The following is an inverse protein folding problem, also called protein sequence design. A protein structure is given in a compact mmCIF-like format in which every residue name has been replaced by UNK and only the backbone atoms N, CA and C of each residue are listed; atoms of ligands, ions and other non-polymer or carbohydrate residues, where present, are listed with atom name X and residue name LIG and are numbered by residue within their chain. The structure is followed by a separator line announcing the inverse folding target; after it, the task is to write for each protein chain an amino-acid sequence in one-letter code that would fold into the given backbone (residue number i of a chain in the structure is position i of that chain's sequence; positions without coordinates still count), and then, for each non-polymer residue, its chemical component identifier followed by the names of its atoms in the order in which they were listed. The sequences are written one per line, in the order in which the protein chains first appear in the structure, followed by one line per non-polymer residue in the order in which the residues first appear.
data_IF_834582419716
#
_entry.id   IF_834582419716
#
_cell.length_a   1.000
_cell.length_b   1.000
_cell.length_c   1.000
_cell.angle_alpha   90.00
_cell.angle_beta   90.00
_cell.angle_gamma   90.00
#
_symmetry.space_group_name_H-M   'P 1'
#
loop_
_entity.id
_entity.type
_entity.pdbx_description
1 polymer ?
#
# COMPACT_ATOMS: atom_id res chain seq x y z
N UNK A 1 -4.38 26.10 10.87
CA UNK A 1 -3.90 26.12 9.36
C UNK A 1 -3.07 24.79 9.25
N UNK A 2 -2.25 24.42 9.68
CA UNK A 2 -1.24 23.19 9.42
C UNK A 2 -1.82 21.99 9.36
N UNK A 3 -2.79 21.62 10.62
CA UNK A 3 -3.61 20.76 11.34
C UNK A 3 -4.72 20.64 9.74
N UNK A 4 -5.24 21.56 9.35
CA UNK A 4 -6.13 21.36 8.29
C UNK A 4 -5.72 20.63 6.99
N UNK A 5 -4.33 21.24 6.73
CA UNK A 5 -3.60 20.55 5.64
C UNK A 5 -3.77 18.60 5.96
N UNK A 6 -4.28 18.02 6.36
CA UNK A 6 -3.96 16.72 6.66
C UNK A 6 -5.41 16.09 6.73
N UNK A 7 -6.53 16.85 6.61
CA UNK A 7 -7.45 16.44 6.49
C UNK A 7 -7.80 16.09 4.59
N UNK A 8 -8.74 15.34 4.97
CA UNK A 8 -9.45 14.72 3.49
C UNK A 8 -10.82 14.42 3.49
N UNK A 9 -10.86 15.87 3.76
CA UNK A 9 -12.95 15.98 3.92
C UNK A 9 -13.20 15.91 2.46
N UNK A 10 -14.36 15.14 2.26
CA UNK A 10 -15.19 15.61 0.45
C UNK A 10 -14.42 14.27 -0.15
N UNK A 11 -13.29 13.85 0.23
CA UNK A 11 -12.56 12.74 -0.74
C UNK A 11 -12.95 11.69 -1.11
N UNK A 12 -12.97 10.83 -2.06
CA UNK A 12 -13.24 9.25 -1.97
C UNK A 12 -11.81 8.79 -2.20
N UNK A 13 -11.70 7.64 -1.14
CA UNK A 13 -10.20 7.26 -1.16
C UNK A 13 -10.82 5.48 -1.21
N UNK A 14 -9.73 5.00 -2.21
CA UNK A 14 -10.29 3.74 -2.36
C UNK A 14 -8.42 2.76 -2.15
N UNK A 15 -8.91 1.63 -1.11
CA UNK A 15 -7.66 1.38 -0.88
C UNK A 15 -7.69 -0.80 -1.43
N UNK A 16 -6.52 -0.87 -2.30
CA UNK A 16 -6.53 -2.53 -2.37
C UNK A 16 -6.01 -2.60 -1.19
N UNK A 17 -6.21 -4.42 -1.18
CA UNK A 17 -5.84 -4.80 -0.19
C UNK A 17 -6.21 -4.09 1.17
N UNK A 18 -7.51 -3.90 1.76
CA UNK A 18 -8.19 -2.75 2.98
C UNK A 18 -8.80 -3.47 3.63
N UNK A 19 -9.02 -5.18 3.42
CA UNK A 19 -9.81 -6.13 4.69
C UNK A 19 -8.58 -6.42 6.37
N UNK A 20 -7.59 -6.36 5.52
CA UNK A 20 -6.94 -5.96 7.18
C UNK A 20 -5.25 -5.15 6.98
N UNK A 21 -4.47 -5.36 8.14
CA UNK A 21 -2.99 -5.00 8.36
C UNK A 21 -3.40 -3.82 7.97
N UNK A 22 -1.83 -2.58 7.44
CA UNK A 22 -1.66 -1.75 6.47
C UNK A 22 -3.01 -1.26 5.97
N UNK A 23 -3.71 -2.10 4.69
CA UNK A 23 -4.25 -0.89 3.98
C UNK A 23 -5.98 -0.83 5.23
N UNK A 24 -6.05 -1.95 5.62
CA UNK A 24 -7.62 -1.69 7.11
C UNK A 24 -6.90 -0.28 7.88
N UNK A 25 -5.90 -0.29 8.72
CA UNK A 25 -5.08 1.09 9.14
C UNK A 25 -5.36 1.91 8.52
N UNK A 26 -4.74 1.98 7.12
CA UNK A 26 -4.95 3.27 6.03
C UNK A 26 -5.94 3.39 6.05
N UNK A 27 -7.07 2.65 5.95
CA UNK A 27 -8.60 2.67 5.35
C UNK A 27 -9.52 3.64 6.97
N UNK A 28 -8.76 3.43 8.25
CA UNK A 28 -9.01 3.65 9.58
C UNK A 28 -8.36 5.80 9.46
N UNK A 29 -7.29 5.70 8.90
CA UNK A 29 -6.85 6.94 9.17
C UNK A 29 -7.29 7.83 8.26
N UNK A 30 -7.53 7.34 6.88
CA UNK A 30 -8.25 8.15 5.81
C UNK A 30 -9.81 8.74 6.75
N UNK A 31 -10.81 7.77 6.84
CA UNK A 31 -11.96 7.95 7.16
C UNK A 31 -12.12 9.01 8.47
N UNK A 32 -10.90 8.63 9.53
CA UNK A 32 -10.87 9.92 10.90
C UNK A 32 -10.78 11.28 10.07
N UNK A 33 -9.79 10.72 9.06
CA UNK A 33 -9.16 12.19 8.00
C UNK A 33 -10.70 13.23 7.48
N UNK A 34 -12.02 12.28 7.21
CA UNK A 34 -12.98 13.12 7.02
C UNK A 34 -13.61 12.11 5.58
N UNK A 35 -12.55 11.28 4.61
CA UNK A 35 -12.70 10.88 3.19
C UNK A 35 -13.82 9.65 3.43
N UNK A 36 -14.58 9.89 2.59
CA UNK A 36 -15.49 8.80 2.05
C UNK A 36 -14.51 7.15 1.78
N UNK A 37 -14.42 6.17 2.09
CA UNK A 37 -13.59 5.25 2.28
C UNK A 37 -14.06 3.89 1.46
N UNK A 38 -13.49 3.32 0.39
CA UNK A 38 -13.84 2.26 -0.15
C UNK A 38 -12.61 1.35 -0.15
N UNK A 39 -13.28 0.25 0.54
CA UNK A 39 -11.78 -0.75 0.92
C UNK A 39 -12.03 -2.45 -0.17
N UNK A 40 -11.12 -2.51 -0.76
CA UNK A 40 -11.27 -3.85 -1.44
C UNK A 40 -10.37 -4.73 -1.50
N UNK A 41 -10.36 -6.13 -1.39
CA UNK A 41 -9.66 -7.49 -1.17
C UNK A 41 -10.47 -8.33 -2.15
N UNK A 42 -9.26 -9.40 -2.10
CA UNK A 42 -9.77 -10.46 -3.33
C UNK A 42 -10.75 -11.72 -2.07
N UNK A 43 -10.35 -11.72 -1.17
CA UNK A 43 -10.81 -12.71 0.01
C UNK A 43 -12.11 -11.82 0.90
N UNK A 44 -13.68 -12.11 0.32
CA UNK A 44 -14.66 -11.30 0.82
C UNK A 44 -15.06 -11.63 2.37
N UNK A 45 -14.31 -12.42 2.61
CA UNK A 45 -14.79 -12.76 4.31
C UNK A 45 -13.51 -11.63 5.40
N UNK A 46 -12.26 -11.88 4.51
CA UNK A 46 -11.60 -10.98 5.55
C UNK A 46 -11.71 -9.00 4.64
N UNK A 47 -13.20 -9.39 3.61
CA UNK A 47 -13.26 -7.72 3.42
C UNK A 47 -14.49 -7.59 4.31
N UNK A 48 -14.98 -8.44 4.47
CA UNK A 48 -16.65 -8.66 5.32
C UNK A 48 -15.88 -7.95 7.09
N UNK A 49 -14.91 -8.18 7.63
CA UNK A 49 -14.38 -8.39 8.79
C UNK A 49 -13.77 -7.16 8.71
N UNK A 50 -12.68 -7.14 7.70
CA UNK A 50 -12.60 -5.17 7.80
C UNK A 50 -13.54 -3.79 7.69
N UNK A 51 -14.56 -4.30 6.97
CA UNK A 51 -15.75 -3.21 7.30
C UNK A 51 -16.36 -3.20 8.21
N UNK A 52 -16.69 -4.46 8.82
CA UNK A 52 -17.49 -4.69 10.27
C UNK A 52 -16.54 -3.93 11.67
N UNK A 53 -15.16 -4.21 11.53
CA UNK A 53 -13.99 -3.42 11.91
C UNK A 53 -14.21 -2.09 11.65
N UNK A 54 -14.15 -1.34 10.71
CA UNK A 54 -14.43 -0.18 10.63
C UNK A 54 -15.71 0.82 11.23
N UNK A 55 -16.89 -0.62 11.10
CA UNK A 55 -18.00 0.19 11.69
C UNK A 55 -17.89 0.28 12.82
N UNK A 56 -17.39 -0.38 13.64
CA UNK A 56 -17.08 -0.62 15.39
C UNK A 56 -16.83 0.75 15.78
N UNK A 57 -15.38 1.67 14.76
CA UNK A 57 -15.12 2.53 15.02
C UNK A 57 -15.38 3.88 14.86
N UNK A 58 -17.06 3.53 13.57
CA UNK A 58 -18.10 4.60 13.59
C UNK A 58 -17.61 5.20 12.51
N UNK A 59 -16.80 3.91 11.70
CA UNK A 59 -16.45 4.22 10.08
C UNK A 59 -17.79 3.67 9.36
N UNK A 60 -18.05 4.25 8.67
CA UNK A 60 -18.87 3.22 7.19
C UNK A 60 -17.69 3.38 5.99
N UNK A 61 -17.20 1.84 5.59
CA UNK A 61 -16.54 1.94 4.62
C UNK A 61 -17.33 0.87 3.37
N UNK A 62 -17.74 1.31 2.20
CA UNK A 62 -17.81 0.83 0.71
C UNK A 62 -17.37 -0.26 0.39
N UNK A 63 -17.26 -1.26 0.28
CA UNK A 63 -16.31 -2.82 -0.25
C UNK A 63 -16.67 -3.32 -1.45
N UNK A 64 -15.28 -3.73 -1.98
CA UNK A 64 -15.21 -3.89 -3.37
C UNK A 64 -14.59 -5.33 -3.56
N UNK A 65 -15.22 -6.67 -3.82
CA UNK A 65 -14.36 -7.58 -3.92
C UNK A 65 -13.82 -7.03 -5.38
N UNK A 66 -12.29 -7.46 -5.39
CA UNK A 66 -11.11 -6.79 -6.14
C UNK A 66 -9.81 -8.11 -6.20
N UNK A 67 -9.33 -8.76 -7.41
CA UNK A 67 -8.28 -9.06 -7.58
C UNK A 67 -7.50 -8.36 -7.88
N UNK A 68 -6.50 -7.82 -7.71
CA UNK A 68 -5.51 -6.76 -8.95
C UNK A 68 -4.62 -7.71 -9.59
N UNK A 69 -5.37 -8.87 -9.72
CA UNK A 69 -3.93 -9.65 -10.43
C UNK A 69 -4.89 -9.80 -11.76
N UNK A 70 -5.85 -9.04 -11.69
CA UNK A 70 -6.72 -9.09 -13.13
C UNK A 70 -6.74 -7.27 -13.51
N UNK A 71 -6.25 -7.06 -14.71
CA UNK A 71 -5.81 -6.07 -15.17
C UNK A 71 -7.66 -5.34 -15.40
N UNK A 72 -8.22 -6.08 -16.13
CA UNK A 72 -9.73 -6.06 -16.68
C UNK A 72 -10.68 -5.15 -15.19
N UNK A 73 -10.46 -6.18 -14.31
CA UNK A 73 -11.18 -6.13 -12.79
C UNK A 73 -10.73 -5.25 -12.27
N UNK A 74 -9.68 -4.70 -12.20
CA UNK A 74 -8.86 -3.14 -11.94
C UNK A 74 -9.59 -1.79 -12.62
N UNK A 75 -9.75 -1.82 -13.82
CA UNK A 75 -10.61 -0.86 -14.68
C UNK A 75 -11.60 -1.27 -14.17
N UNK A 76 -12.75 -2.30 -14.29
CA UNK A 76 -13.76 -1.83 -14.36
C UNK A 76 -14.45 -1.52 -12.49
N UNK A 77 -13.35 -1.79 -11.74
CA UNK A 77 -13.53 -1.28 -10.00
C UNK A 77 -13.22 0.03 -9.91
N UNK A 78 -12.26 0.75 -10.88
CA UNK A 78 -12.18 2.30 -10.89
C UNK A 78 -13.12 3.08 -11.74
N UNK A 79 -14.01 2.40 -12.78
CA UNK A 79 -15.46 2.95 -13.34
C UNK A 79 -16.78 2.95 -12.63
N UNK A 80 -16.72 1.53 -11.93
CA UNK A 80 -17.72 1.68 -10.96
C UNK A 80 -17.90 2.40 -9.90
N UNK A 81 -16.17 2.52 -8.78
CA UNK A 81 -16.08 3.49 -8.30
C UNK A 81 -16.34 4.96 -8.46
N UNK A 82 -16.09 5.62 -9.48
CA UNK A 82 -16.32 6.67 -10.15
C UNK A 82 -17.75 6.86 -10.45
N UNK A 83 -18.16 6.00 -11.10
CA UNK A 83 -20.04 6.13 -11.23
C UNK A 83 -21.09 6.23 -9.93
N UNK A 84 -19.87 5.22 -8.74
CA UNK A 84 -21.17 5.12 -7.30
C UNK A 84 -21.09 6.34 -6.70
N UNK A 85 -19.63 6.39 -6.06
CA UNK A 85 -19.51 7.50 -4.99
C UNK A 85 -18.69 8.80 -5.67
N UNK A 86 -18.88 9.14 -6.79
CA UNK A 86 -17.87 10.16 -7.77
C UNK A 86 -16.62 9.89 -7.54
N UNK A 87 -15.67 10.51 -8.49
CA UNK A 87 -14.58 10.67 -8.75
C UNK A 87 -13.63 10.35 -7.75
N UNK A 88 -12.73 9.11 -7.64
CA UNK A 88 -11.53 8.95 -6.96
C UNK A 88 -10.64 10.09 -6.77
N UNK A 89 -10.12 10.72 -5.46
CA UNK A 89 -8.99 11.29 -5.34
C UNK A 89 -8.01 10.81 -4.89
N UNK A 90 -8.18 9.52 -3.94
CA UNK A 90 -6.82 9.11 -3.36
C UNK A 90 -7.30 7.58 -3.80
N UNK A 91 -5.64 7.05 -3.98
CA UNK A 91 -5.29 5.51 -4.12
C UNK A 91 -4.71 5.01 -3.18
N UNK A 92 -4.89 4.43 -2.55
CA UNK A 92 -3.73 3.32 -1.98
C UNK A 92 -3.73 2.06 -2.31
N UNK A 93 -2.83 1.93 -3.17
CA UNK A 93 -1.99 0.71 -3.57
C UNK A 93 -1.07 0.47 -2.85
N UNK A 94 -2.36 -0.77 -2.11
CA UNK A 94 -1.16 -1.63 -0.87
C UNK A 94 -1.55 -2.87 -1.00
N UNK A 95 -2.34 -3.80 -1.97
CA UNK A 95 -2.06 -4.95 -2.43
C UNK A 95 -1.26 -5.78 -2.36
N UNK A 96 -0.66 -6.80 -1.67
CA UNK A 96 0.64 -7.46 -1.53
C UNK A 96 0.70 -8.24 -1.36
N UNK A 97 1.56 -9.69 -0.99
CA UNK A 97 1.83 -10.59 -0.43
C UNK A 97 3.26 -10.59 -0.26
N UNK A 98 3.51 -11.77 0.57
CA UNK A 98 5.19 -12.64 0.67
C UNK A 98 4.99 -14.03 0.75
N UNK A 99 6.20 -14.65 0.23
CA UNK A 99 6.03 -15.97 0.39
C UNK A 99 7.15 -16.62 0.71
N UNK A 100 7.32 -18.00 1.25
CA UNK A 100 8.38 -18.25 2.47
C UNK A 100 10.21 -18.40 2.05
N UNK A 101 10.89 -17.99 2.72
CA UNK A 101 12.28 -18.34 2.30
C UNK A 101 12.70 -19.40 1.31
N UNK A 102 13.16 -19.02 0.40
CA UNK A 102 13.23 -20.12 -0.91
C UNK A 102 14.80 -19.24 -1.05
N UNK A 103 15.65 -20.50 -1.44
CA UNK A 103 16.83 -19.92 -2.89
C UNK A 103 16.35 -19.55 -3.83
N UNK A 104 17.41 -18.72 -4.18
CA UNK A 104 16.89 -18.17 -5.54
C UNK A 104 17.13 -18.74 -6.51
N UNK A 105 18.13 -19.54 -6.82
CA UNK A 105 18.35 -20.98 -7.62
C UNK A 105 17.03 -22.23 -7.49
N UNK A 106 16.57 -22.46 -6.24
CA UNK A 106 15.35 -23.45 -6.17
C UNK A 106 14.18 -22.67 -6.22
N UNK A 107 14.05 -21.34 -6.73
CA UNK A 107 13.07 -20.48 -7.22
C UNK A 107 12.35 -21.13 -8.21
N UNK A 108 10.73 -22.04 -7.83
CA UNK A 108 10.04 -21.99 -8.99
C UNK A 108 9.42 -21.10 -10.12
N UNK A 109 8.82 -21.16 -11.16
CA UNK A 109 8.87 -19.85 -11.96
C UNK A 109 7.07 -19.51 -11.58
N UNK A 110 6.55 -20.35 -11.27
CA UNK A 110 5.46 -19.84 -10.49
C UNK A 110 5.35 -19.48 -9.05
N UNK A 111 5.99 -19.41 -8.31
CA UNK A 111 6.32 -18.63 -6.77
C UNK A 111 6.52 -17.43 -7.50
N UNK A 112 7.80 -17.21 -8.28
CA UNK A 112 8.25 -15.59 -8.70
C UNK A 112 7.29 -14.96 -9.51
N UNK A 113 6.38 -15.76 -10.40
CA UNK A 113 5.53 -14.84 -11.25
C UNK A 113 4.52 -14.51 -10.25
N UNK A 114 4.03 -15.07 -9.53
CA UNK A 114 3.24 -14.96 -8.69
C UNK A 114 3.11 -13.67 -7.62
N UNK A 115 4.40 -14.03 -7.28
CA UNK A 115 4.68 -12.72 -6.54
C UNK A 115 4.53 -11.42 -7.05
N UNK A 116 5.40 -11.41 -8.51
CA UNK A 116 5.46 -10.73 -9.21
C UNK A 116 3.85 -10.02 -9.94
N UNK A 117 3.42 -11.02 -9.98
CA UNK A 117 2.07 -10.05 -10.64
C UNK A 117 1.00 -9.57 -9.32
N UNK A 118 1.05 -10.36 -8.29
CA UNK A 118 0.45 -9.17 -7.09
C UNK A 118 1.48 -8.27 -7.14
N UNK A 119 2.03 -8.00 -6.57
CA UNK A 119 3.19 -6.78 -6.06
C UNK A 119 3.44 -5.66 -7.01
N UNK A 120 3.42 -6.07 -7.95
CA UNK A 120 4.24 -5.21 -9.31
C UNK A 120 3.14 -4.80 -10.07
N UNK A 121 2.22 -6.24 -10.83
CA UNK A 121 1.23 -5.88 -12.09
C UNK A 121 -0.01 -5.06 -11.52
N UNK A 122 0.10 -5.84 -10.20
CA UNK A 122 -1.65 -5.57 -10.01
C UNK A 122 -1.53 -3.82 -9.11
N UNK A 123 -0.04 -3.88 -8.91
CA UNK A 123 0.12 -1.75 -8.15
C UNK A 123 -0.14 -1.28 -9.66
N UNK A 124 0.44 -1.59 -10.62
CA UNK A 124 0.62 -0.85 -11.99
C UNK A 124 -0.37 -0.97 -12.41
N UNK A 125 -1.63 -1.95 -12.78
CA UNK A 125 -2.97 -1.67 -13.04
C UNK A 125 -3.74 -1.07 -12.21
N UNK A 126 -3.47 -1.37 -11.07
CA UNK A 126 -4.66 -0.24 -10.17
C UNK A 126 -4.13 1.33 -9.73
N UNK A 127 -3.33 1.20 -10.13
CA UNK A 127 -2.37 2.68 -10.61
C UNK A 127 -3.00 3.70 -11.59
N UNK A 128 -2.94 2.02 -12.93
CA UNK A 128 -3.14 2.97 -14.48
C UNK A 128 -4.75 3.31 -14.09
N UNK A 129 -5.61 2.56 -13.81
CA UNK A 129 -6.85 2.26 -14.01
C UNK A 129 -7.45 3.51 -12.98
N UNK A 130 -7.29 3.78 -11.99
CA UNK A 130 -7.97 4.86 -11.06
C UNK A 130 -7.36 6.36 -11.37
N UNK A 131 -5.56 6.43 -12.22
CA UNK A 131 -5.33 7.38 -12.56
C UNK A 131 -6.20 8.19 -13.72
N UNK A 132 -6.51 7.88 -14.82
CA UNK A 132 -6.87 8.44 -15.59
C UNK A 132 -8.41 9.15 -15.53
N UNK A 133 -9.01 8.82 -14.34
CA UNK A 133 -10.17 10.01 -14.10
C UNK A 133 -9.79 11.18 -13.59
N UNK A 134 -8.68 10.57 -12.62
CA UNK A 134 -7.47 11.80 -11.90
C UNK A 134 -7.00 12.88 -12.80
N UNK A 135 -6.21 12.41 -13.93
CA UNK A 135 -5.31 13.26 -15.34
C UNK A 135 -6.32 13.58 -15.97
N UNK A 136 -7.22 13.28 -16.20
CA UNK A 136 -8.23 14.38 -16.48
C UNK A 136 -9.21 15.58 -15.74
N UNK A 137 -9.16 15.65 -14.80
CA UNK A 137 -9.64 16.42 -13.78
C UNK A 137 -8.45 17.01 -13.04
N UNK A 138 -7.12 17.39 -13.57
CA UNK A 138 -5.94 17.55 -13.03
C UNK A 138 -5.85 17.53 -11.56
N UNK A 139 -6.23 16.71 -11.09
CA UNK A 139 -6.51 16.32 -9.53
C UNK A 139 -6.30 14.92 -8.61
N UNK A 140 -5.38 13.99 -7.89
CA UNK A 140 -5.09 13.01 -7.52
C UNK A 140 -4.16 13.20 -6.24
N UNK A 141 -4.13 12.27 -5.46
CA UNK A 141 -3.00 11.39 -4.86
C UNK A 141 -2.94 9.68 -4.41
N UNK A 142 -1.96 9.60 -5.07
CA UNK A 142 -1.93 7.77 -4.93
C UNK A 142 -0.58 7.61 -3.87
N UNK A 143 -0.67 6.70 -3.09
CA UNK A 143 0.53 6.11 -2.53
C UNK A 143 0.51 4.73 -2.33
N UNK A 144 1.41 4.15 -3.33
CA UNK A 144 1.95 2.82 -3.08
C UNK A 144 2.86 2.20 -2.14
N UNK A 145 2.41 1.05 -1.81
CA UNK A 145 3.32 0.68 -0.70
C UNK A 145 4.86 -0.92 -1.38
N UNK A 146 5.97 0.33 -1.05
CA UNK A 146 6.89 -0.69 -1.16
C UNK A 146 7.35 -1.28 -0.32
N UNK A 147 8.89 -1.60 0.17
CA UNK A 147 9.25 -1.62 1.59
C UNK A 147 10.85 -1.69 1.62
N UNK A 148 11.46 -1.87 2.88
CA UNK A 148 12.66 -1.25 3.07
C UNK A 148 13.06 -2.82 1.72
N UNK A 149 12.57 -3.86 1.47
CA UNK A 149 13.50 -4.43 0.89
C UNK A 149 13.81 -4.15 -0.76
N UNK A 150 13.04 -3.09 -0.63
CA UNK A 150 13.52 -2.40 -2.13
C UNK A 150 14.48 -1.96 -2.58
N UNK A 151 15.67 -1.39 -0.98
CA UNK A 151 16.42 -0.86 -0.68
C UNK A 151 17.87 -1.46 -0.72
N UNK A 152 17.53 -2.97 0.21
CA UNK A 152 18.21 -3.72 0.90
C UNK A 152 18.19 -5.32 0.24
N UNK A 153 19.02 -6.15 0.23
CA UNK A 153 18.47 -7.64 0.36
C UNK A 153 18.39 -8.01 1.88
N UNK A 154 16.73 -8.74 1.99
CA UNK A 154 16.94 -9.14 3.39
C UNK A 154 17.74 -9.94 4.36
N UNK A 155 17.56 -10.01 5.57
CA UNK A 155 18.69 -11.51 6.11
C UNK A 155 17.81 -11.31 7.43
N UNK A 156 17.38 -12.94 7.92
CA UNK A 156 18.45 -14.06 7.42
C UNK A 156 17.69 -14.56 6.06
N UNK A 157 16.28 -14.51 6.16
CA UNK A 157 15.72 -15.02 4.84
C UNK A 157 15.46 -14.70 3.51
N UNK A 158 15.76 -15.39 2.48
CA UNK A 158 16.39 -15.41 0.90
C UNK A 158 14.87 -15.64 0.23
N UNK A 159 14.48 -13.75 -0.15
CA UNK A 159 13.14 -13.50 -1.14
C UNK A 159 13.63 -12.78 -2.41
N UNK A 160 14.57 -13.23 -3.38
CA UNK A 160 15.02 -12.67 -4.43
C UNK A 160 13.12 -12.05 -5.48
N UNK A 161 12.43 -12.48 -5.36
CA UNK A 161 11.31 -12.54 -6.09
C UNK A 161 10.58 -11.04 -5.21
N UNK A 162 10.32 -11.12 -4.24
CA UNK A 162 9.57 -9.91 -3.71
C UNK A 162 10.52 -8.64 -3.18
N UNK A 163 12.02 -8.63 -3.13
CA UNK A 163 12.79 -7.72 -3.14
C UNK A 163 12.91 -7.00 -4.62
N UNK A 164 13.06 -7.59 -5.73
CA UNK A 164 12.94 -7.40 -7.38
C UNK A 164 11.73 -6.25 -7.36
N UNK A 165 10.55 -7.30 -6.56
CA UNK A 165 9.09 -6.70 -6.97
C UNK A 165 8.82 -5.18 -6.23
N UNK A 166 9.42 -5.21 -4.90
CA UNK A 166 9.13 -3.99 -3.99
C UNK A 166 10.34 -2.73 -4.51
N UNK A 167 11.49 -3.22 -5.13
CA UNK A 167 12.66 -2.10 -5.94
C UNK A 167 11.86 -1.35 -7.54
N UNK A 168 11.04 -2.56 -8.02
CA UNK A 168 10.59 -2.13 -9.39
C UNK A 168 8.83 -1.31 -8.71
N UNK A 169 8.62 -1.26 -7.73
CA UNK A 169 7.42 -0.57 -7.23
C UNK A 169 7.87 0.87 -6.99
N UNK A 170 9.28 0.97 -6.35
CA UNK A 170 9.69 2.16 -6.17
C UNK A 170 10.47 2.99 -7.38
N UNK A 171 11.04 2.22 -8.04
CA UNK A 171 11.20 3.38 -9.49
C UNK A 171 9.91 3.22 -10.58
N UNK A 172 9.01 2.60 -10.47
CA UNK A 172 7.48 2.56 -10.78
C UNK A 172 7.08 4.29 -10.92
N UNK A 173 6.65 4.01 -8.92
CA UNK A 173 6.50 5.00 -8.77
C UNK A 173 6.95 6.46 -8.88
N UNK A 174 8.51 6.43 -9.28
CA UNK A 174 9.26 7.64 -9.54
C UNK A 174 8.78 7.86 -11.13
N UNK A 175 8.85 6.73 -12.11
CA UNK A 175 8.40 7.19 -13.63
C UNK A 175 6.94 7.64 -13.79
N UNK A 176 6.03 7.06 -13.17
CA UNK A 176 4.74 7.93 -13.25
C UNK A 176 4.47 9.32 -12.45
N UNK A 177 5.47 9.65 -11.30
CA UNK A 177 5.06 10.56 -10.59
C UNK A 177 5.88 11.38 -12.00
N UNK A 178 6.85 11.25 -12.80
CA UNK A 178 7.36 11.87 -13.85
C UNK A 178 6.65 12.50 -14.80
N UNK A 179 6.01 11.49 -15.27
CA UNK A 179 4.89 11.51 -16.50
C UNK A 179 3.51 12.54 -16.09
N UNK A 180 3.28 12.76 -14.30
CA UNK A 180 1.53 13.06 -13.88
C UNK A 180 2.02 14.25 -13.15
N UNK A 181 2.92 14.79 -13.07
CA UNK A 181 3.06 15.82 -12.04
C UNK A 181 2.89 16.72 -13.00
N UNK A 182 2.97 17.21 -14.22
CA UNK A 182 2.29 18.51 -15.10
C UNK A 182 1.15 18.27 -15.04
N UNK A 183 0.30 16.85 -14.88
CA UNK A 183 -1.05 16.53 -15.06
C UNK A 183 -1.72 16.77 -13.68
N UNK A 184 -1.47 17.52 -12.51
CA UNK A 184 -1.92 17.42 -11.24
C UNK A 184 -2.19 16.05 -10.54
N UNK A 185 -1.32 15.23 -11.09
CA UNK A 185 -1.29 13.55 -10.25
C UNK A 185 -0.13 13.27 -9.42
N UNK A 186 -0.51 13.76 -7.89
CA UNK A 186 1.32 13.15 -7.29
C UNK A 186 1.07 11.84 -6.98
N UNK A 187 1.88 11.24 -7.07
CA UNK A 187 2.25 9.82 -6.66
C UNK A 187 3.26 9.61 -5.82
N UNK A 188 3.30 8.89 -4.18
CA UNK A 188 4.40 8.50 -3.34
C UNK A 188 4.33 7.12 -3.08
N UNK A 189 5.49 6.76 -2.80
CA UNK A 189 5.53 5.56 -2.18
C UNK A 189 6.27 5.39 -0.56
N UNK A 190 5.31 4.28 -0.08
CA UNK A 190 5.76 4.14 1.70
C UNK A 190 6.35 2.83 1.24
N UNK A 191 7.95 2.77 2.51
CA UNK A 191 8.55 1.70 1.86
C UNK A 191 8.68 1.23 3.92
N UNK A 192 7.83 0.40 4.35
CA UNK A 192 7.88 -0.49 5.37
C UNK A 192 8.53 -1.01 5.77
N UNK A 193 9.40 -1.71 7.11
CA UNK A 193 9.91 -2.16 7.48
C UNK A 193 9.15 -3.89 7.75
N UNK A 194 9.50 -4.73 9.25
CA UNK A 194 8.83 -5.33 9.42
C UNK A 194 7.13 -4.90 10.45
N UNK A 195 6.17 -5.07 9.70
CA UNK A 195 4.67 -4.42 10.66
C UNK A 195 4.17 -5.13 11.25
N UNK A 196 3.67 -5.24 12.36
CA UNK A 196 2.76 -6.10 13.39
C UNK A 196 1.56 -6.33 12.97
N UNK A 197 1.90 -7.12 11.32
CA UNK A 197 0.35 -7.65 10.90
C UNK A 197 0.39 -9.28 10.93
N UNK A 198 -0.64 -10.03 10.76
CA UNK A 198 -1.27 -11.43 10.55
C UNK A 198 0.44 -11.90 9.58
N UNK A 199 1.13 -11.44 8.22
CA UNK A 199 1.52 -11.68 7.40
C UNK A 199 3.16 -11.62 8.42
N UNK A 200 3.40 -10.87 8.92
CA UNK A 200 4.49 -10.56 9.93
C UNK A 200 4.53 -11.73 10.83
N UNK A 201 3.82 -11.72 11.29
CA UNK A 201 3.50 -12.79 12.88
C UNK A 201 3.64 -13.91 12.76
N UNK A 202 3.20 -14.58 11.31
CA UNK A 202 3.63 -15.70 11.22
C UNK A 202 4.80 -16.25 11.32
N UNK A 203 5.72 -15.05 10.40
CA UNK A 203 7.08 -15.07 9.98
C UNK A 203 8.04 -15.00 11.51
N UNK A 204 7.03 -14.24 12.64
CA UNK A 204 8.03 -13.95 13.63
C UNK A 204 7.50 -14.80 14.82
N UNK A 205 7.33 -15.41 14.48
CA UNK A 205 6.96 -17.22 15.51
C UNK A 205 8.57 -17.88 15.50
N UNK A 206 9.27 -17.92 14.40
CA UNK A 206 10.21 -18.45 13.89
C UNK A 206 11.53 -17.53 14.86
N UNK A 207 11.96 -18.03 15.68
CA UNK A 207 13.26 -17.36 16.13
C UNK A 207 14.66 -17.00 15.25
N UNK A 208 14.39 -17.95 14.28
CA UNK A 208 15.71 -17.41 13.31
C UNK A 208 15.25 -16.54 12.60
N UNK A 209 13.84 -16.09 11.95
CA UNK A 209 13.66 -14.76 11.51
C UNK A 209 13.83 -13.49 13.00
N UNK A 210 13.18 -13.80 13.49
CA UNK A 210 12.59 -12.59 14.56
C UNK A 210 13.93 -12.07 15.43
N UNK A 211 14.27 -13.09 16.12
CA UNK A 211 16.00 -12.46 16.65
C UNK A 211 16.60 -11.41 15.75
N UNK A 212 17.07 -12.11 14.48
CA UNK A 212 17.66 -11.09 13.33
C UNK A 212 16.87 -10.03 12.90
N UNK A 213 15.43 -9.77 12.58
CA UNK A 213 15.14 -8.71 12.60
C UNK A 213 15.15 -7.78 13.97
N UNK A 214 14.52 -8.29 15.04
CA UNK A 214 14.93 -6.93 16.05
C UNK A 214 16.34 -6.44 16.45
N UNK A 215 17.30 -7.29 16.20
CA UNK A 215 19.01 -7.05 16.46
C UNK A 215 19.13 -5.95 15.32
N UNK A 216 18.57 -6.01 14.17
CA UNK A 216 19.28 -5.27 12.53
C UNK A 216 18.16 -3.67 12.83
N UNK A 217 17.02 -3.87 13.54
CA UNK A 217 16.28 -2.77 13.97
C UNK A 217 16.71 -1.82 14.96
N UNK A 218 16.84 -0.42 14.68
CA UNK A 218 17.63 0.14 15.91
C UNK A 218 15.96 0.48 16.82
N UNK A 219 15.36 0.70 16.46
CA UNK A 219 14.27 0.87 17.42
C UNK A 219 13.63 -0.21 18.22
N UNK A 220 14.04 -1.49 18.09
CA UNK A 220 13.85 -2.79 18.58
C UNK A 220 12.60 -3.51 18.71
N UNK A 221 11.95 -2.92 18.16
CA UNK A 221 10.74 -3.39 17.99
C UNK A 221 10.14 -3.49 16.18
N UNK A 222 8.81 -4.03 16.40
CA UNK A 222 8.39 -4.19 14.94
C UNK A 222 7.58 -2.55 14.32
N UNK A 223 7.30 -2.47 13.62
CA UNK A 223 6.40 -0.97 13.29
C UNK A 223 5.03 -1.76 13.45
N UNK A 224 3.98 -0.63 13.70
CA UNK A 224 2.88 -0.82 13.53
C UNK A 224 2.01 -0.43 12.68
N UNK A 225 1.17 -0.94 12.25
CA UNK A 225 0.17 -0.63 11.37
C UNK A 225 -0.37 0.99 11.20
N UNK A 226 -0.68 1.48 12.52
CA UNK A 226 -1.37 2.83 12.04
C UNK A 226 -0.25 3.73 11.82
N UNK A 227 1.52 3.50 12.46
CA UNK A 227 2.61 4.37 12.38
C UNK A 227 2.66 4.43 10.69
N UNK A 228 2.42 3.22 9.62
CA UNK A 228 2.25 3.34 8.29
C UNK A 228 0.87 4.01 7.53
N UNK A 229 0.07 4.00 8.53
CA UNK A 229 -0.96 4.75 7.81
C UNK A 229 -0.88 6.14 8.36
N UNK A 230 -0.47 6.33 9.42
CA UNK A 230 -0.09 7.66 9.53
C UNK A 230 0.47 8.22 8.49
N UNK A 231 1.76 7.85 8.13
CA UNK A 231 2.50 8.59 6.76
C UNK A 231 1.52 8.33 5.56
N UNK A 232 0.67 7.78 5.31
CA UNK A 232 0.22 7.29 3.73
C UNK A 232 -1.46 8.32 4.21
N UNK A 233 -1.71 8.72 5.29
CA UNK A 233 -2.35 10.13 5.47
C UNK A 233 -1.79 11.48 4.78
N UNK A 234 -0.71 11.64 5.53
CA UNK A 234 0.08 12.66 4.93
C UNK A 234 0.13 12.68 3.44
N UNK A 235 0.70 11.39 2.90
CA UNK A 235 1.06 11.70 1.63
C UNK A 235 -0.26 11.60 0.78
N UNK A 236 -1.44 11.67 1.10
CA UNK A 236 -2.51 11.32 0.83
C UNK A 236 -3.38 13.08 0.80
N UNK A 237 -2.68 13.83 2.00
CA UNK A 237 -3.45 14.83 2.03
C UNK A 237 -2.51 16.37 1.38
N UNK A 238 -3.21 17.29 1.56
CA UNK A 238 -2.44 18.92 1.48
C UNK A 238 -1.30 18.69 1.89
N UNK A 239 -0.98 18.09 3.21
CA UNK A 239 0.26 18.64 4.05
C UNK A 239 1.14 17.75 2.95
N UNK A 240 1.28 17.00 1.87
CA UNK A 240 2.30 16.99 1.42
C UNK A 240 2.50 17.64 0.00
N UNK A 241 1.75 18.34 -0.33
CA UNK A 241 1.48 18.73 -1.96
C UNK A 241 2.26 19.41 -2.74
N UNK A 242 3.51 19.38 -2.22
CA UNK A 242 4.93 19.13 -2.48
C UNK A 242 5.72 17.70 -2.91
N UNK A 243 5.23 17.23 -2.73
CA UNK A 243 5.75 15.85 -2.54
C UNK A 243 4.93 14.70 -3.52
N UNK A 244 6.28 14.34 -4.96
CA UNK A 244 5.63 13.44 -5.88
C UNK A 244 6.99 12.15 -6.11
N UNK A 245 6.50 11.34 -6.70
CA UNK A 245 7.90 10.61 -6.84
C UNK A 245 8.85 10.33 -5.65
N UNK A 246 8.46 10.82 -4.69
CA UNK A 246 9.03 10.21 -2.75
C UNK A 246 9.02 8.80 -2.77
N UNK A 247 10.09 8.09 -1.66
CA UNK A 247 10.12 6.75 -1.32
C UNK A 247 10.30 7.36 0.11
N UNK A 248 9.53 6.83 0.70
CA UNK A 248 9.90 7.23 2.72
C UNK A 248 9.76 5.81 2.89
N UNK A 249 10.86 5.88 3.57
CA UNK A 249 10.71 4.64 4.71
C UNK A 249 10.10 4.85 6.17
N UNK A 250 9.73 4.03 6.49
CA UNK A 250 9.16 3.93 7.85
C UNK A 250 9.59 2.25 8.33
N UNK A 251 10.82 2.51 8.21
CA UNK A 251 11.52 1.18 8.91
C UNK A 251 12.14 1.35 10.27
N UNK A 252 11.73 2.19 10.80
CA UNK A 252 12.17 1.63 12.90
C UNK A 252 13.95 2.14 12.86
N UNK A 253 14.42 2.53 11.53
CA UNK A 253 16.05 2.59 11.29
C UNK A 253 16.95 1.77 10.91
N UNK A 254 16.15 0.60 10.03
CA UNK A 254 16.56 -0.69 9.97
C UNK A 254 17.23 -0.35 8.57
N UNK A 255 17.59 0.50 7.61
CA UNK A 255 18.48 0.77 6.44
C UNK A 255 19.44 1.72 6.81
N UNK A 256 19.81 2.67 8.00
CA UNK A 256 20.50 3.22 8.41
C UNK A 256 21.70 3.15 8.24
N UNK A 257 22.08 1.66 8.42
CA UNK A 257 24.02 1.41 8.14
C UNK A 257 23.68 0.11 6.88
#
# INVERSE_FOLDING_TARGET
MYLQKFRVDQRTAFITGGGRGIGLATAEALAEGGARVIISDMNATTLAEGAAYLKSKGYDAATMVLDVTDSAACTQAAEETNRTYGAVDILIANAGIARPDTPAEEMSDEAWLTVLNVNLNGVYWSCRAFARAMLERQRGAIVTIGSMSGFISNKPQRQVHYNASKAAVHHMTRSMAAEWAERGVRINCVAPTYVNTLMSNIAAKDPYLFGPWMENTPMKRMVEPEEIASVNLFLASDASSGMTGSVVLVDGGYTIW
#
